data_IF_670536217398
#
_entry.id   IF_670536217398
#
_cell.length_a   1.000
_cell.length_b   1.000
_cell.length_c   1.000
_cell.angle_alpha   90.00
_cell.angle_beta   90.00
_cell.angle_gamma   90.00
#
_symmetry.space_group_name_H-M   'P 1'
#
loop_
_entity.id
_entity.type
_entity.pdbx_description
1 polymer ?
#
# COMPACT_ATOMS: atom_id res chain seq x y z
N UNK A 1 -10.40 7.56 -7.62
CA UNK A 1 -9.58 7.18 -6.51
C UNK A 1 -10.07 7.60 -4.86
N UNK A 2 -10.54 6.94 -3.64
CA UNK A 2 -10.57 7.42 -2.21
C UNK A 2 -8.91 8.12 -1.96
N UNK A 3 -9.38 9.25 -1.53
CA UNK A 3 -8.90 10.23 -0.75
C UNK A 3 -9.64 10.73 0.55
N UNK A 4 -9.04 10.17 1.77
CA UNK A 4 -8.79 10.22 3.11
C UNK A 4 -8.89 11.73 3.57
N UNK A 5 -7.44 12.10 3.06
CA UNK A 5 -6.66 13.58 3.44
C UNK A 5 -6.54 14.09 2.09
N UNK A 6 -6.92 15.56 1.89
CA UNK A 6 -6.79 16.33 0.82
C UNK A 6 -5.08 16.89 0.39
N UNK A 7 -4.49 16.45 -0.12
CA UNK A 7 -2.74 16.23 -0.67
C UNK A 7 -2.48 17.22 -1.59
N UNK A 8 -3.34 18.55 -1.61
CA UNK A 8 -2.93 19.37 -2.45
C UNK A 8 -1.99 20.60 -1.82
N UNK A 9 -0.79 20.50 -2.37
CA UNK A 9 0.60 20.76 -1.84
C UNK A 9 0.14 22.47 -0.88
N UNK A 10 0.01 23.24 -2.01
CA UNK A 10 -1.06 24.39 -2.28
C UNK A 10 -1.96 25.04 -0.90
N UNK A 11 -3.03 23.84 -0.61
CA UNK A 11 -3.47 23.99 0.16
C UNK A 11 -3.14 23.96 1.78
N UNK A 12 -1.80 22.98 1.92
CA UNK A 12 -1.09 22.32 2.85
C UNK A 12 -0.50 23.86 2.94
N UNK A 13 0.57 24.55 2.15
CA UNK A 13 1.10 25.42 2.49
C UNK A 13 0.56 26.93 3.18
N UNK A 14 -1.06 26.69 2.06
CA UNK A 14 -1.60 27.87 2.76
C UNK A 14 -2.18 27.96 4.76
N UNK A 15 -2.35 26.63 4.56
CA UNK A 15 -2.51 26.56 6.16
C UNK A 15 -1.38 26.17 6.82
N UNK A 16 -0.38 26.10 6.48
CA UNK A 16 0.51 26.24 7.72
C UNK A 16 1.22 27.61 7.75
N UNK A 17 0.83 28.33 6.52
CA UNK A 17 1.74 29.80 6.28
C UNK A 17 0.45 30.81 7.22
N UNK A 18 -0.49 30.59 6.92
CA UNK A 18 -2.20 31.81 7.94
C UNK A 18 -1.81 31.27 9.36
N UNK A 19 -1.13 29.73 9.82
CA UNK A 19 -1.27 29.39 11.10
C UNK A 19 0.05 30.33 11.51
N UNK A 20 1.01 29.91 10.76
CA UNK A 20 2.23 31.08 11.44
C UNK A 20 1.72 31.86 11.43
N UNK A 21 1.24 33.01 10.67
CA UNK A 21 1.35 34.57 11.03
C UNK A 21 0.38 35.01 11.70
N UNK A 22 -1.00 34.15 12.23
CA UNK A 22 -1.42 33.92 13.74
C UNK A 22 -0.95 33.96 14.77
N UNK A 23 -0.01 33.02 14.95
CA UNK A 23 1.09 32.48 16.04
C UNK A 23 1.68 33.63 16.11
N UNK A 24 2.39 33.95 15.24
CA UNK A 24 3.60 35.14 15.38
C UNK A 24 3.33 36.58 15.40
N UNK A 25 2.22 36.35 14.64
CA UNK A 25 1.45 37.92 14.43
C UNK A 25 2.24 38.73 13.88
N UNK A 26 2.78 38.59 12.28
CA UNK A 26 4.05 38.60 11.79
C UNK A 26 3.05 38.15 10.20
N UNK A 27 3.02 39.01 9.40
CA UNK A 27 2.89 39.07 7.70
C UNK A 27 4.43 38.53 7.30
N UNK A 28 4.16 37.49 6.33
CA UNK A 28 5.67 36.67 5.59
C UNK A 28 5.52 37.60 4.63
N UNK A 29 6.68 38.28 3.64
CA UNK A 29 6.78 38.87 2.93
C UNK A 29 7.53 37.75 1.84
N UNK A 30 7.67 38.08 0.86
CA UNK A 30 8.09 37.09 -0.19
C UNK A 30 10.00 37.90 0.38
N UNK A 31 10.81 36.60 -0.89
CA UNK A 31 11.99 36.54 -0.12
C UNK A 31 12.37 36.42 1.60
N UNK A 32 11.83 36.08 2.32
CA UNK A 32 11.75 35.90 3.18
C UNK A 32 12.26 34.59 3.98
N UNK A 33 13.10 34.33 4.59
CA UNK A 33 13.86 32.86 4.67
C UNK A 33 13.49 31.91 5.67
N UNK A 34 12.31 32.88 6.34
CA UNK A 34 10.76 31.92 6.98
C UNK A 34 10.34 31.38 5.89
N UNK A 35 9.97 31.91 4.95
CA UNK A 35 9.14 30.71 3.34
C UNK A 35 9.50 29.56 2.80
N UNK A 36 10.90 29.54 3.18
CA UNK A 36 12.20 28.33 2.44
C UNK A 36 11.72 27.24 3.74
N UNK A 37 11.51 28.08 5.13
CA UNK A 37 11.41 26.86 6.25
C UNK A 37 10.07 26.49 6.03
N UNK A 38 8.73 27.22 5.89
CA UNK A 38 7.43 26.69 5.11
C UNK A 38 7.37 25.73 5.05
N UNK A 39 8.03 25.84 3.43
CA UNK A 39 8.19 25.57 1.90
C UNK A 39 8.57 23.94 2.77
N UNK A 40 9.79 23.32 3.72
CA UNK A 40 10.49 22.24 4.01
C UNK A 40 9.65 22.05 4.56
N UNK A 41 8.67 22.36 5.83
CA UNK A 41 7.61 21.57 6.73
C UNK A 41 6.43 20.96 5.99
N UNK A 42 6.23 22.26 4.41
CA UNK A 42 4.72 21.72 3.76
C UNK A 42 5.62 20.27 3.00
N UNK A 43 6.14 20.16 2.60
CA UNK A 43 7.02 19.37 2.12
C UNK A 43 6.26 17.98 3.03
N UNK A 44 7.02 17.70 3.95
CA UNK A 44 6.96 17.02 4.92
C UNK A 44 5.82 16.83 5.52
N UNK A 45 4.90 17.26 5.61
CA UNK A 45 3.29 16.96 5.85
C UNK A 45 2.87 16.83 4.32
N UNK A 46 3.02 17.51 3.36
CA UNK A 46 2.52 16.36 2.45
C UNK A 46 2.99 15.29 2.15
N UNK A 47 4.09 14.38 2.30
CA UNK A 47 4.63 13.33 2.38
C UNK A 47 3.57 12.34 3.31
N UNK A 48 3.35 12.93 4.62
CA UNK A 48 2.72 12.32 5.49
C UNK A 48 1.63 12.27 4.87
N UNK A 49 0.54 13.25 4.68
CA UNK A 49 -0.47 13.10 4.14
C UNK A 49 -0.88 12.17 3.06
N UNK A 50 0.30 11.97 2.21
CA UNK A 50 0.34 10.78 1.19
C UNK A 50 0.14 9.82 1.41
N UNK A 51 1.05 9.47 2.67
CA UNK A 51 1.46 7.97 3.59
C UNK A 51 -0.06 7.51 4.15
N UNK A 52 -0.84 8.58 5.15
CA UNK A 52 -2.44 8.51 5.76
C UNK A 52 -3.19 8.26 3.97
N UNK A 53 -2.96 8.71 3.14
CA UNK A 53 -4.01 8.06 2.25
C UNK A 53 -3.62 6.77 1.31
N UNK A 54 -2.50 6.78 1.26
CA UNK A 54 -2.07 5.01 1.37
C UNK A 54 -2.37 3.86 2.01
N UNK A 55 -1.73 4.14 3.53
CA UNK A 55 -2.38 3.15 4.45
C UNK A 55 -4.35 3.45 5.09
N UNK A 56 -4.40 4.18 4.87
CA UNK A 56 -6.23 4.52 5.08
C UNK A 56 -6.61 3.41 3.73
N UNK A 57 -6.00 3.64 2.39
CA UNK A 57 -6.14 2.73 1.22
C UNK A 57 -6.37 1.36 1.62
N UNK A 58 -5.05 0.92 1.93
CA UNK A 58 -4.39 -0.67 2.67
C UNK A 58 -5.43 -1.07 3.93
N UNK A 59 -5.66 -0.59 4.48
CA UNK A 59 -7.20 -0.77 5.44
C UNK A 59 -8.36 -1.00 4.70
N UNK A 60 -8.92 -0.61 3.86
CA UNK A 60 -9.85 -1.20 3.25
C UNK A 60 -9.54 -2.43 2.26
N UNK A 61 -10.70 -3.51 2.25
CA UNK A 61 -10.41 -4.68 1.31
C UNK A 61 -10.50 -4.40 -0.01
N UNK A 62 -11.13 -3.61 -0.65
CA UNK A 62 -11.76 -3.27 -2.15
C UNK A 62 -10.08 -2.55 -2.33
N UNK A 63 -9.12 -1.99 -1.71
CA UNK A 63 -7.96 -1.62 -2.45
C UNK A 63 -6.46 -1.70 -1.80
N UNK A 64 -6.53 -2.76 -0.95
CA UNK A 64 -6.28 -3.29 -0.45
C UNK A 64 -5.45 -4.91 -1.24
N UNK A 65 -3.86 -4.39 -1.21
CA UNK A 65 -2.83 -5.75 -2.20
C UNK A 65 -1.73 -6.57 -1.17
N UNK A 66 -1.52 -7.14 -2.00
CA UNK A 66 -0.20 -7.91 -1.21
C UNK A 66 -0.76 -8.46 0.60
N UNK A 67 0.47 -8.46 1.13
CA UNK A 67 0.51 -8.47 2.37
C UNK A 67 -0.70 -8.09 3.31
N UNK A 68 -0.81 -6.39 2.94
CA UNK A 68 -2.18 -5.77 3.19
C UNK A 68 -3.71 -7.01 3.01
N UNK A 69 -3.57 -6.77 1.86
CA UNK A 69 -4.81 -7.96 1.72
C UNK A 69 -5.08 -9.69 2.62
N UNK A 70 -3.68 -10.04 2.19
CA UNK A 70 -3.72 -11.00 3.01
C UNK A 70 -3.79 -10.76 4.29
N UNK A 71 -3.16 -9.92 5.36
CA UNK A 71 -3.71 -9.60 6.60
C UNK A 71 -5.56 -9.70 6.80
N UNK A 72 -5.74 -8.68 6.34
CA UNK A 72 -6.93 -8.55 6.08
C UNK A 72 -8.20 -9.54 5.88
N UNK A 73 -7.69 -10.50 5.44
CA UNK A 73 -8.34 -11.93 4.63
C UNK A 73 -7.96 -12.77 6.23
N UNK A 74 -7.10 -12.93 6.40
CA UNK A 74 -6.64 -13.70 8.10
C UNK A 74 -7.66 -13.30 9.22
N UNK A 75 -7.70 -11.88 9.14
CA UNK A 75 -8.82 -11.30 10.37
C UNK A 75 -10.42 -11.91 9.99
N UNK A 76 -10.73 -12.10 9.04
CA UNK A 76 -11.94 -13.21 8.50
C UNK A 76 -11.53 -14.32 8.67
N UNK A 77 -10.53 -15.10 8.43
CA UNK A 77 -10.62 -16.86 8.81
C UNK A 77 -10.44 -17.07 7.53
N UNK A 78 -9.75 -16.22 6.34
CA UNK A 78 -9.35 -16.56 4.99
C UNK A 78 -7.85 -16.74 4.62
N UNK A 79 -7.63 -17.42 4.83
CA UNK A 79 -5.81 -17.67 4.08
C UNK A 79 -5.67 -18.01 2.65
N UNK A 80 -4.46 -17.08 1.99
CA UNK A 80 -3.83 -17.39 1.22
C UNK A 80 -3.97 -18.94 0.39
N UNK A 81 -4.27 -19.33 -0.56
CA UNK A 81 -3.87 -20.49 -1.34
C UNK A 81 -2.75 -20.29 -1.60
N UNK A 82 -1.44 -21.88 -0.88
CA UNK A 82 -0.07 -21.56 -1.39
C UNK A 82 -0.57 -21.86 -2.91
N UNK A 83 0.71 -21.91 -3.56
CA UNK A 83 0.74 -22.72 -4.65
C UNK A 83 1.13 -23.67 -4.30
N UNK A 84 0.10 -24.98 -5.31
CA UNK A 84 0.56 -25.91 -5.25
C UNK A 84 0.76 -26.86 -6.69
N UNK A 85 2.05 -27.86 -7.00
CA UNK A 85 2.51 -28.14 -8.00
C UNK A 85 0.97 -29.05 -8.52
N UNK A 86 0.96 -29.20 -9.87
CA UNK A 86 0.36 -29.42 -10.70
C UNK A 86 -0.13 -30.89 -10.87
N UNK A 87 -1.16 -31.17 -10.78
CA UNK A 87 -1.09 -32.46 -10.41
C UNK A 87 -1.91 -33.16 -11.31
N UNK A 88 -1.83 -34.49 -12.40
CA UNK A 88 -1.96 -35.10 -13.43
C UNK A 88 -2.20 -36.57 -13.29
N UNK A 89 -3.64 -36.87 -13.63
CA UNK A 89 -3.19 -38.47 -13.74
C UNK A 89 -3.24 -39.19 -15.30
N UNK A 90 -1.49 -40.11 -15.04
CA UNK A 90 -1.44 -40.54 -16.53
C UNK A 90 -1.25 -41.75 -16.06
N UNK A 91 -2.21 -42.54 -17.96
CA UNK A 91 -1.82 -43.80 -17.73
C UNK A 91 -1.00 -44.68 -19.08
N UNK A 92 -0.14 -45.30 -18.55
CA UNK A 92 1.28 -45.79 -19.54
C UNK A 92 0.71 -47.06 -19.70
N UNK A 93 1.08 -47.59 -21.50
CA UNK A 93 0.84 -48.12 -21.90
C UNK A 93 2.29 -49.01 -22.43
N UNK A 94 2.55 -50.18 -21.82
CA UNK A 94 4.02 -50.73 -21.85
C UNK A 94 3.72 -51.90 -22.93
N UNK A 95 4.74 -51.48 -23.72
CA UNK A 95 5.26 -52.69 -24.82
C UNK A 95 5.27 -54.00 -24.33
N UNK A 96 6.07 -54.50 -23.13
CA UNK A 96 6.29 -55.97 -22.67
C UNK A 96 5.53 -56.55 -21.73
N UNK A 97 5.08 -57.67 -21.68
CA UNK A 97 4.39 -57.95 -20.71
C UNK A 97 5.15 -57.77 -19.56
N UNK A 98 4.46 -58.15 -18.27
CA UNK A 98 5.10 -58.15 -17.22
C UNK A 98 4.38 -59.63 -16.48
N UNK A 99 5.29 -60.41 -16.40
CA UNK A 99 4.67 -62.12 -15.81
C UNK A 99 4.29 -61.40 -14.05
N UNK A 100 4.73 -61.05 -13.61
CA UNK A 100 3.96 -60.12 -11.72
C UNK A 100 4.19 -58.91 -11.92
N UNK A 101 3.09 -58.93 -10.78
CA UNK A 101 2.84 -57.26 -10.28
C UNK A 101 4.09 -56.25 -10.35
N UNK A 102 4.01 -55.21 -10.75
CA UNK A 102 5.18 -54.58 -11.11
C UNK A 102 4.83 -53.11 -10.38
N UNK A 103 5.33 -52.59 -9.23
CA UNK A 103 5.02 -50.94 -8.30
C UNK A 103 5.99 -49.91 -9.03
N UNK A 104 4.94 -49.04 -9.65
CA UNK A 104 6.18 -47.68 -10.65
C UNK A 104 6.35 -46.74 -8.88
N UNK A 105 7.35 -46.43 -8.92
CA UNK A 105 7.85 -46.14 -7.64
C UNK A 105 7.67 -44.48 -7.77
#
# INVERSE_FOLDING_TARGET
MIKFVDENVDNVEKTIKEGYEEIMGVTIKDGDPINDFIGWVTYIFSIIKNDINYTGRMNLLRYSENEYLEALGELVGVERIQEKGAKATVKYTFSKIFPNVVTIP
#
